data_IF_749017460445
#
_entry.id   IF_749017460445
#
_cell.length_a   1.000
_cell.length_b   1.000
_cell.length_c   1.000
_cell.angle_alpha   90.00
_cell.angle_beta   90.00
_cell.angle_gamma   90.00
#
_symmetry.space_group_name_H-M   'P 1'
#
loop_
_entity.id
_entity.type
_entity.pdbx_description
1 polymer ?
#
# COMPACT_ATOMS: atom_id res chain seq x y z
N UNK A 1 28.09 -44.06 11.24
CA UNK A 1 26.35 -43.40 11.60
C UNK A 1 25.14 -45.09 10.87
N UNK A 2 25.58 -45.26 9.79
CA UNK A 2 24.42 -46.17 9.08
C UNK A 2 24.62 -47.55 9.96
N UNK A 3 25.54 -48.07 10.17
CA UNK A 3 26.02 -49.44 11.17
C UNK A 3 25.36 -49.36 12.22
N UNK A 4 25.31 -48.27 13.02
CA UNK A 4 24.69 -48.07 14.31
C UNK A 4 22.96 -48.23 14.11
N UNK A 5 22.42 -47.30 13.31
CA UNK A 5 21.49 -47.42 13.31
C UNK A 5 20.62 -48.57 12.59
N UNK A 6 21.43 -49.03 11.97
CA UNK A 6 21.05 -50.54 11.29
C UNK A 6 20.40 -51.41 12.14
N UNK A 7 21.61 -51.48 13.37
CA UNK A 7 21.75 -52.35 14.12
C UNK A 7 19.59 -51.87 15.06
N UNK A 8 19.91 -50.86 15.37
CA UNK A 8 18.46 -50.60 16.42
C UNK A 8 17.50 -50.57 15.45
N UNK A 9 17.80 -50.28 14.34
CA UNK A 9 16.16 -50.64 13.31
C UNK A 9 16.03 -52.19 13.35
N UNK A 10 16.63 -53.04 13.08
CA UNK A 10 16.55 -54.42 12.74
C UNK A 10 16.00 -54.78 14.49
N UNK A 11 16.65 -54.28 15.77
CA UNK A 11 16.04 -54.51 16.94
C UNK A 11 14.48 -54.15 17.18
N UNK A 12 13.89 -52.99 16.22
CA UNK A 12 12.98 -52.53 16.38
C UNK A 12 12.16 -53.83 15.55
N UNK A 13 12.07 -54.12 14.51
CA UNK A 13 11.54 -55.14 13.86
C UNK A 13 11.16 -56.60 13.94
N UNK A 14 12.12 -56.60 14.97
CA UNK A 14 12.68 -57.98 16.03
C UNK A 14 11.36 -58.17 16.69
N UNK A 15 10.63 -56.79 17.12
CA UNK A 15 9.71 -56.60 18.81
C UNK A 15 8.52 -56.85 17.61
N UNK A 16 8.42 -56.65 16.68
CA UNK A 16 6.83 -56.56 16.16
C UNK A 16 5.58 -56.85 16.25
N UNK A 17 5.52 -58.30 17.09
CA UNK A 17 5.10 -58.14 18.15
C UNK A 17 4.47 -58.06 19.13
N UNK A 18 5.20 -57.54 20.16
CA UNK A 18 5.26 -56.55 21.34
C UNK A 18 5.37 -54.86 21.12
N UNK A 19 5.57 -54.48 20.29
CA UNK A 19 4.98 -52.65 20.03
C UNK A 19 5.48 -52.51 18.70
N UNK A 20 3.91 -53.20 17.94
CA UNK A 20 3.49 -52.90 16.88
C UNK A 20 3.30 -51.72 16.31
N UNK A 21 3.52 -50.02 17.27
CA UNK A 21 3.18 -49.10 16.90
C UNK A 21 4.08 -48.10 16.82
N UNK A 22 5.68 -49.36 17.01
CA UNK A 22 6.92 -48.72 16.99
C UNK A 22 7.20 -49.27 15.01
N UNK A 23 6.71 -49.91 14.65
CA UNK A 23 7.13 -50.35 13.06
C UNK A 23 6.70 -48.96 12.19
N UNK A 24 5.64 -48.58 12.39
CA UNK A 24 4.91 -47.27 11.49
C UNK A 24 6.15 -46.21 11.47
N UNK A 25 7.45 -45.93 12.61
CA UNK A 25 8.37 -45.15 12.12
C UNK A 25 9.51 -45.75 11.39
N UNK A 26 9.43 -47.13 11.07
CA UNK A 26 10.60 -47.67 10.67
C UNK A 26 10.90 -46.57 9.21
N UNK A 27 10.30 -46.59 8.25
CA UNK A 27 10.32 -45.92 7.39
C UNK A 27 11.14 -44.68 6.75
N UNK A 28 10.35 -43.93 8.20
CA UNK A 28 10.39 -42.55 8.56
C UNK A 28 12.33 -42.67 8.99
N UNK A 29 12.46 -43.21 9.84
CA UNK A 29 14.02 -43.15 10.74
C UNK A 29 14.47 -43.19 9.61
N UNK A 30 14.78 -44.58 7.93
CA UNK A 30 15.26 -44.84 7.36
C UNK A 30 15.28 -43.90 6.48
N UNK A 31 14.89 -42.63 5.76
CA UNK A 31 14.76 -41.47 5.71
C UNK A 31 15.46 -40.30 6.22
N UNK A 32 15.16 -40.12 7.17
CA UNK A 32 15.87 -39.43 8.43
C UNK A 32 17.59 -40.08 8.02
N UNK A 33 18.01 -40.86 8.49
CA UNK A 33 19.37 -41.20 8.39
C UNK A 33 19.54 -40.98 7.20
N UNK A 34 19.44 -41.16 6.41
CA UNK A 34 19.98 -40.98 5.08
C UNK A 34 19.88 -39.41 4.66
N UNK A 35 19.20 -38.99 4.90
CA UNK A 35 19.34 -37.33 4.81
C UNK A 35 20.58 -36.85 5.58
N UNK A 36 20.64 -37.21 6.98
CA UNK A 36 21.92 -36.76 7.88
C UNK A 36 22.77 -37.33 7.36
N UNK A 37 22.81 -38.82 7.10
CA UNK A 37 24.17 -39.20 6.21
C UNK A 37 24.68 -38.08 5.39
N UNK A 38 23.74 -38.10 4.06
CA UNK A 38 23.61 -37.09 3.31
C UNK A 38 24.73 -36.05 3.57
N UNK A 39 23.78 -34.88 4.11
CA UNK A 39 24.44 -33.63 5.37
C UNK A 39 25.79 -33.63 5.57
N UNK A 40 26.29 -35.02 6.23
CA UNK A 40 27.33 -34.98 6.73
C UNK A 40 28.60 -35.39 5.82
N UNK A 41 27.88 -36.26 4.55
CA UNK A 41 29.29 -36.70 3.90
C UNK A 41 29.27 -35.38 2.53
N UNK A 42 28.72 -34.56 2.58
CA UNK A 42 28.60 -33.37 1.64
C UNK A 42 28.96 -32.15 2.47
N UNK A 43 29.58 -32.29 3.48
CA UNK A 43 29.93 -31.41 4.22
C UNK A 43 31.44 -31.77 4.10
N UNK A 44 31.78 -33.21 3.94
CA UNK A 44 33.47 -33.67 4.34
C UNK A 44 33.89 -34.54 2.64
N UNK A 45 33.20 -34.30 2.03
CA UNK A 45 33.32 -35.01 0.66
C UNK A 45 32.96 -33.48 -0.64
N UNK A 46 33.96 -33.76 -1.22
CA UNK A 46 33.54 -32.77 -2.77
C UNK A 46 33.24 -34.02 -4.21
N UNK A 47 33.25 -34.80 -3.39
CA UNK A 47 32.96 -36.22 -4.60
C UNK A 47 32.97 -37.02 -4.13
N UNK A 48 31.68 -37.72 -4.55
CA UNK A 48 31.95 -39.47 -4.04
C UNK A 48 31.07 -40.62 -5.39
N UNK A 49 31.85 -41.40 -5.58
CA UNK A 49 31.41 -42.54 -6.17
C UNK A 49 29.56 -43.14 -5.69
N UNK A 50 29.17 -43.19 -6.32
CA UNK A 50 27.44 -43.80 -6.18
C UNK A 50 27.68 -44.89 -5.22
N UNK A 51 28.21 -46.45 -5.88
CA UNK A 51 28.37 -47.21 -5.11
C UNK A 51 29.21 -47.40 -4.31
N UNK A 52 30.20 -46.17 -3.48
CA UNK A 52 30.69 -46.28 -2.55
C UNK A 52 29.59 -45.64 -1.28
N UNK A 53 28.69 -44.57 -1.90
CA UNK A 53 27.61 -43.87 -1.11
C UNK A 53 26.58 -45.44 -1.00
N UNK A 54 26.14 -46.21 -1.96
CA UNK A 54 25.53 -47.47 -1.85
C UNK A 54 25.73 -47.95 -0.48
N UNK A 55 27.31 -48.47 -0.62
CA UNK A 55 27.77 -49.09 0.38
C UNK A 55 27.82 -48.63 1.50
N UNK A 56 27.65 -47.55 1.89
CA UNK A 56 27.89 -46.97 3.29
C UNK A 56 25.93 -46.85 3.96
N UNK A 57 24.77 -47.44 2.89
CA UNK A 57 23.12 -47.41 3.14
C UNK A 57 23.10 -49.27 2.79
N UNK A 58 23.35 -50.42 3.86
CA UNK A 58 22.92 -51.48 3.52
C UNK A 58 21.35 -51.70 3.53
N UNK A 59 20.60 -50.61 4.27
CA UNK A 59 19.40 -50.89 4.52
C UNK A 59 18.18 -50.53 3.55
N UNK A 60 18.90 -49.72 2.43
CA UNK A 60 18.07 -49.07 1.34
C UNK A 60 18.74 -49.19 -0.43
N UNK A 61 17.54 -49.91 -0.74
CA UNK A 61 18.28 -49.91 -2.41
C UNK A 61 19.08 -48.84 -2.90
N UNK A 62 19.22 -48.84 -4.01
CA UNK A 62 20.21 -47.68 -5.09
C UNK A 62 19.43 -47.24 -5.51
N UNK A 63 18.16 -47.09 -5.94
CA UNK A 63 16.88 -46.63 -6.34
C UNK A 63 16.21 -45.74 -5.74
N UNK A 64 16.13 -46.44 -4.30
CA UNK A 64 15.71 -45.68 -3.24
C UNK A 64 16.14 -44.52 -2.61
N UNK A 65 17.76 -45.01 -2.71
CA UNK A 65 18.78 -44.02 -1.98
C UNK A 65 18.80 -42.73 -3.31
N UNK A 66 19.26 -43.24 -4.40
CA UNK A 66 18.89 -41.76 -5.63
C UNK A 66 18.03 -41.01 -5.70
N UNK A 67 16.45 -41.87 -5.39
CA UNK A 67 15.43 -41.03 -4.61
C UNK A 67 15.19 -39.91 -3.78
N UNK A 68 15.72 -40.19 -2.90
CA UNK A 68 15.99 -39.86 -1.32
C UNK A 68 17.21 -38.44 -1.54
N UNK A 69 17.97 -38.59 -2.60
CA UNK A 69 19.34 -37.55 -2.83
C UNK A 69 18.19 -36.61 -3.34
N UNK A 70 17.91 -37.02 -4.80
CA UNK A 70 16.79 -36.32 -5.62
C UNK A 70 16.13 -35.52 -5.00
N UNK A 71 14.91 -35.67 -3.25
CA UNK A 71 14.15 -35.28 -2.98
C UNK A 71 15.11 -34.32 -1.62
N UNK A 72 16.10 -34.78 -1.43
CA UNK A 72 16.75 -34.18 -0.88
C UNK A 72 17.12 -32.79 -1.37
N UNK A 73 17.52 -32.47 -2.33
CA UNK A 73 18.10 -31.84 -3.28
C UNK A 73 17.02 -30.62 -3.92
N UNK A 74 15.87 -31.27 -4.27
CA UNK A 74 14.73 -30.42 -4.43
C UNK A 74 14.32 -29.72 -2.98
N UNK A 75 14.20 -29.91 -2.37
CA UNK A 75 13.42 -29.51 -1.30
C UNK A 75 14.79 -28.58 -0.76
N UNK A 76 15.76 -28.58 -1.46
CA UNK A 76 16.80 -27.45 -1.20
C UNK A 76 17.57 -27.65 0.60
N UNK A 77 17.87 -29.08 0.72
CA UNK A 77 18.24 -29.73 1.79
C UNK A 77 19.76 -30.03 1.65
N UNK A 78 20.41 -29.94 0.92
CA UNK A 78 21.15 -30.78 -0.04
C UNK A 78 21.88 -29.52 -1.04
N UNK A 79 23.19 -29.34 -1.65
CA UNK A 79 23.76 -28.86 -2.50
C UNK A 79 24.14 -30.32 -3.57
N UNK A 80 23.91 -31.31 -4.09
CA UNK A 80 24.47 -32.15 -5.29
C UNK A 80 24.10 -31.90 -6.57
N UNK A 81 25.37 -32.28 -7.42
CA UNK A 81 24.75 -32.95 -8.71
C UNK A 81 25.20 -34.42 -9.05
N UNK A 82 24.28 -35.00 -9.77
CA UNK A 82 24.66 -36.50 -10.07
C UNK A 82 24.75 -37.26 -11.40
N UNK A 83 25.78 -37.21 -11.49
CA UNK A 83 26.61 -37.67 -12.64
C UNK A 83 26.08 -39.12 -13.02
N UNK A 84 25.43 -39.86 -13.88
CA UNK A 84 25.50 -41.39 -14.22
C UNK A 84 26.31 -42.04 -15.60
N UNK A 85 27.08 -40.83 -15.64
CA UNK A 85 28.12 -41.58 -17.09
C UNK A 85 29.52 -41.78 -16.34
N UNK A 86 29.57 -40.84 -15.47
CA UNK A 86 31.20 -41.37 -14.09
C UNK A 86 30.70 -42.17 -12.81
N UNK A 87 29.01 -42.53 -12.80
CA UNK A 87 28.26 -42.90 -11.40
C UNK A 87 29.01 -42.06 -10.01
N UNK A 88 29.31 -40.91 -10.35
CA UNK A 88 29.80 -39.82 -9.39
C UNK A 88 28.49 -38.98 -8.79
N UNK A 89 28.42 -38.18 -7.36
CA UNK A 89 28.33 -37.33 -7.02
C UNK A 89 29.04 -36.21 -6.50
N UNK A 90 28.57 -34.95 -6.67
CA UNK A 90 29.34 -33.88 -6.49
C UNK A 90 28.79 -33.03 -5.78
N UNK A 91 29.15 -32.68 -4.72
CA UNK A 91 28.51 -32.00 -3.40
C UNK A 91 29.48 -30.39 -3.79
N UNK A 92 28.60 -29.28 -3.67
CA UNK A 92 29.09 -27.86 -3.67
C UNK A 92 30.07 -27.25 -4.76
N UNK A 93 29.53 -27.46 -5.64
CA UNK A 93 30.38 -28.03 -7.62
C UNK A 93 29.56 -26.36 -7.51
N UNK A 94 28.57 -25.59 -7.17
CA UNK A 94 27.71 -24.21 -7.44
C UNK A 94 27.90 -23.35 -6.40
N UNK A 95 28.84 -22.38 -6.91
CA UNK A 95 29.41 -21.21 -5.77
C UNK A 95 28.26 -20.53 -5.43
N UNK A 96 27.36 -20.02 -6.70
CA UNK A 96 26.08 -19.42 -6.63
C UNK A 96 25.17 -19.87 -5.33
N UNK A 97 24.68 -20.87 -4.89
CA UNK A 97 23.81 -21.57 -4.30
C UNK A 97 23.50 -20.61 -3.03
N UNK A 98 22.39 -20.29 -3.12
CA UNK A 98 22.12 -19.52 -1.63
C UNK A 98 20.96 -20.47 -1.08
N UNK A 99 21.46 -20.82 0.24
CA UNK A 99 21.00 -21.69 1.32
C UNK A 99 19.38 -20.99 1.80
N UNK A 100 18.80 -22.25 2.32
CA UNK A 100 16.92 -21.20 2.56
C UNK A 100 17.21 -21.59 4.17
N UNK A 101 16.49 -20.47 4.87
CA UNK A 101 16.18 -20.39 5.64
C UNK A 101 15.84 -21.59 6.92
N UNK A 102 14.84 -22.46 6.05
CA UNK A 102 14.85 -23.97 6.58
C UNK A 102 15.38 -25.11 6.23
N UNK A 103 16.88 -24.77 6.40
CA UNK A 103 17.98 -25.82 6.16
C UNK A 103 17.75 -26.62 7.15
N UNK A 104 18.10 -28.06 7.60
CA UNK A 104 17.56 -29.10 8.24
C UNK A 104 19.25 -28.75 9.17
N UNK A 105 19.17 -28.39 10.57
CA UNK A 105 20.39 -28.11 11.41
C UNK A 105 20.91 -29.49 11.86
N UNK A 106 22.12 -29.88 11.71
CA UNK A 106 22.51 -31.23 12.29
C UNK A 106 23.81 -31.40 12.63
N UNK A 107 24.49 -31.89 13.19
CA UNK A 107 26.16 -32.18 13.66
C UNK A 107 26.79 -30.99 12.16
N UNK A 108 27.70 -29.63 12.87
CA UNK A 108 27.90 -28.75 11.56
C UNK A 108 29.79 -28.98 11.99
N UNK A 109 30.47 -29.54 11.09
CA UNK A 109 32.12 -29.26 10.71
C UNK A 109 32.30 -28.47 9.93
N UNK A 110 31.44 -28.26 9.07
CA UNK A 110 32.47 -26.88 8.30
C UNK A 110 31.28 -26.57 7.22
N UNK A 111 31.12 -25.40 6.37
CA UNK A 111 30.49 -24.59 5.86
C UNK A 111 30.62 -25.43 3.86
N UNK A 112 29.34 -25.17 4.05
CA UNK A 112 29.89 -25.42 1.97
C UNK A 112 30.43 -24.34 1.26
N UNK A 113 31.19 -24.32 0.57
CA UNK A 113 32.22 -23.42 -0.40
C UNK A 113 31.14 -22.12 -0.84
N UNK A 114 29.77 -22.45 -1.33
CA UNK A 114 28.97 -21.21 -1.93
C UNK A 114 28.67 -20.70 -0.13
N UNK A 115 28.45 -21.34 0.82
CA UNK A 115 28.38 -20.38 1.84
C UNK A 115 29.69 -19.85 2.23
N UNK A 116 30.59 -20.13 1.98
CA UNK A 116 31.88 -19.66 2.73
C UNK A 116 32.29 -18.53 2.26
N UNK A 117 31.96 -18.16 0.48
CA UNK A 117 32.00 -17.43 -0.21
C UNK A 117 31.15 -16.39 0.46
N UNK A 118 29.69 -16.04 0.60
CA UNK A 118 28.92 -15.08 0.67
C UNK A 118 29.12 -15.05 2.36
N UNK A 119 29.22 -15.94 3.32
CA UNK A 119 29.80 -14.96 4.80
C UNK A 119 31.07 -14.72 4.78
N UNK A 120 31.99 -14.53 3.32
CA UNK A 120 33.56 -14.27 3.97
C UNK A 120 33.88 -13.55 4.32
N UNK A 121 33.27 -12.03 3.79
CA UNK A 121 33.42 -10.81 5.11
C UNK A 121 32.75 -10.56 6.18
N UNK A 122 31.56 -11.44 6.36
CA UNK A 122 31.44 -11.62 8.19
C UNK A 122 32.57 -12.62 8.67
N UNK A 123 32.84 -13.47 8.27
CA UNK A 123 34.25 -14.26 9.04
C UNK A 123 35.37 -13.03 9.02
N UNK A 124 35.89 -12.14 7.89
CA UNK A 124 36.91 -11.24 7.74
C UNK A 124 37.03 -10.82 9.08
N UNK A 125 35.37 -9.68 9.02
CA UNK A 125 35.32 -8.92 10.25
C UNK A 125 35.13 -9.20 11.46
N UNK A 126 34.36 -10.74 11.85
CA UNK A 126 34.36 -10.98 13.08
C UNK A 126 35.77 -11.33 13.84
N UNK A 127 36.85 -12.09 12.78
CA UNK A 127 38.17 -12.41 12.95
C UNK A 127 38.94 -11.41 13.33
N UNK A 128 38.89 -10.26 12.22
CA UNK A 128 39.51 -9.21 12.72
C UNK A 128 39.16 -8.10 14.21
N UNK A 129 37.81 -8.00 14.55
CA UNK A 129 37.54 -7.48 15.35
C UNK A 129 38.16 -7.97 16.80
N UNK A 130 37.76 -9.32 16.90
CA UNK A 130 38.42 -9.89 18.01
C UNK A 130 39.96 -9.68 18.01
N UNK A 131 40.66 -10.04 16.45
CA UNK A 131 41.75 -9.36 17.08
C UNK A 131 42.79 -8.21 17.29
N UNK A 132 41.64 -7.43 17.04
CA UNK A 132 42.29 -5.99 17.30
C UNK A 132 42.00 -5.94 18.97
N UNK A 133 40.99 -6.30 19.64
CA UNK A 133 40.64 -6.64 20.70
C UNK A 133 41.67 -7.06 21.72
N UNK A 134 42.63 -8.47 21.11
CA UNK A 134 43.35 -8.96 21.55
C UNK A 134 44.78 -8.03 21.47
N UNK A 135 44.99 -7.37 20.30
CA UNK A 135 46.52 -6.77 19.79
C UNK A 135 46.69 -5.28 21.03
N UNK A 136 45.46 -4.28 21.02
CA UNK A 136 45.40 -3.45 21.81
C UNK A 136 44.30 -2.93 22.43
N UNK A 137 44.29 -3.53 23.33
CA UNK A 137 43.33 -3.44 24.44
C UNK A 137 43.30 -2.21 25.55
N UNK A 138 44.36 -1.96 25.90
CA UNK A 138 44.55 -0.82 26.50
C UNK A 138 44.65 0.51 25.55
N UNK A 139 44.64 0.85 24.90
CA UNK A 139 44.00 2.19 24.12
C UNK A 139 42.55 1.99 23.51
N UNK A 140 42.14 1.57 23.47
CA UNK A 140 40.70 0.82 22.95
C UNK A 140 39.82 1.12 24.53
N UNK A 141 40.22 0.33 25.26
CA UNK A 141 39.66 0.91 26.72
C UNK A 141 39.61 2.27 27.24
N UNK A 142 40.87 3.00 26.77
CA UNK A 142 40.81 4.48 27.24
C UNK A 142 40.21 5.38 25.86
N UNK A 143 40.55 4.83 25.09
CA UNK A 143 39.71 5.78 24.04
C UNK A 143 37.83 5.35 24.90
N UNK A 144 37.62 4.13 24.74
CA UNK A 144 36.26 4.06 25.08
C UNK A 144 35.77 4.81 26.28
N UNK A 145 36.80 4.85 27.23
CA UNK A 145 36.63 5.56 28.43
C UNK A 145 36.27 7.00 28.76
N UNK A 146 37.20 7.65 27.78
CA UNK A 146 37.29 9.29 26.96
C UNK A 146 35.98 9.88 26.37
N UNK A 147 35.48 8.43 25.43
CA UNK A 147 34.18 8.25 25.26
C UNK A 147 32.87 8.70 25.86
N UNK A 148 33.10 8.03 26.75
CA UNK A 148 31.82 7.68 28.01
C UNK A 148 31.89 8.70 28.67
N UNK A 149 33.08 9.24 29.21
CA UNK A 149 33.35 10.61 29.88
C UNK A 149 32.81 11.97 29.35
N UNK A 150 32.94 12.08 28.22
CA UNK A 150 32.33 12.97 26.99
C UNK A 150 31.27 13.04 27.23
N UNK A 151 30.49 11.76 26.91
CA UNK A 151 29.18 11.56 26.81
C UNK A 151 28.34 11.92 28.40
N UNK A 152 28.63 11.49 29.79
CA UNK A 152 28.56 11.93 30.70
C UNK A 152 28.31 13.43 31.11
N UNK A 153 29.76 13.89 30.25
CA UNK A 153 29.89 15.36 30.80
C UNK A 153 29.22 16.66 29.95
N UNK A 154 28.52 15.51 28.84
CA UNK A 154 27.75 16.59 28.19
C UNK A 154 25.87 16.41 28.77
N UNK A 155 25.63 14.81 29.14
CA UNK A 155 24.93 14.96 29.65
C UNK A 155 24.57 15.84 31.21
N UNK A 156 25.42 15.99 32.09
CA UNK A 156 25.03 16.40 32.82
C UNK A 156 25.18 17.80 32.93
N UNK A 157 26.14 18.78 31.49
CA UNK A 157 25.33 20.44 31.10
C UNK A 157 24.04 20.04 30.61
N UNK A 158 23.54 19.07 29.85
CA UNK A 158 22.95 19.27 28.97
C UNK A 158 21.19 19.02 30.43
N UNK A 159 21.20 18.59 30.76
CA UNK A 159 19.88 17.41 31.55
C UNK A 159 18.75 18.15 31.74
N UNK A 160 19.19 19.40 32.63
CA UNK A 160 18.32 20.52 33.18
C UNK A 160 17.71 21.18 32.04
N UNK A 161 18.82 21.36 31.11
CA UNK A 161 17.91 22.25 30.35
C UNK A 161 17.04 21.87 29.15
N UNK A 162 17.56 20.05 28.89
CA UNK A 162 16.46 19.75 28.13
C UNK A 162 15.29 19.36 29.00
N UNK A 163 15.30 18.49 30.48
CA UNK A 163 14.19 18.46 30.93
C UNK A 163 13.16 19.76 31.17
N UNK A 164 13.81 21.12 30.80
CA UNK A 164 12.66 21.71 31.15
C UNK A 164 12.23 22.53 29.41
N UNK A 165 12.79 21.98 28.57
CA UNK A 165 12.35 21.97 27.06
C UNK A 165 11.53 21.28 26.80
N UNK A 166 11.84 19.88 27.24
CA UNK A 166 10.75 18.73 27.44
C UNK A 166 9.11 19.28 27.87
N UNK A 167 9.31 19.73 29.36
CA UNK A 167 8.23 20.52 30.32
C UNK A 167 7.58 21.85 29.00
N UNK A 168 8.27 22.76 28.63
CA UNK A 168 7.74 23.54 28.04
C UNK A 168 6.82 22.76 26.36
N UNK A 169 7.67 22.24 25.89
CA UNK A 169 7.25 21.08 24.64
C UNK A 169 6.12 20.44 25.03
N UNK A 170 5.80 19.75 26.21
CA UNK A 170 4.53 19.25 26.86
C UNK A 170 3.18 20.16 26.57
N UNK A 171 3.76 21.65 27.21
CA UNK A 171 2.95 22.70 27.81
C UNK A 171 2.68 22.91 26.53
N UNK A 172 3.39 23.53 25.19
CA UNK A 172 3.38 23.58 24.17
C UNK A 172 2.26 23.19 22.82
N UNK A 173 2.60 21.56 23.29
CA UNK A 173 1.42 20.39 22.54
C UNK A 173 0.10 20.16 22.95
N UNK A 174 0.40 20.86 24.42
CA UNK A 174 -1.31 20.90 25.15
C UNK A 174 -2.16 21.67 24.33
N UNK A 175 -1.38 22.86 24.69
CA UNK A 175 -2.10 24.25 24.12
C UNK A 175 -2.43 24.32 23.08
N UNK A 176 -1.68 23.73 21.91
CA UNK A 176 -1.77 23.29 20.97
C UNK A 176 -3.15 22.15 20.42
N UNK A 177 -3.53 20.84 20.63
CA UNK A 177 -4.57 20.43 20.93
C UNK A 177 -5.96 20.55 21.68
N UNK A 178 -5.78 22.02 22.53
CA UNK A 178 -7.06 22.50 23.02
C UNK A 178 -7.31 23.37 22.09
N UNK A 179 -6.62 23.96 21.30
CA UNK A 179 -6.66 24.94 19.60
C UNK A 179 -7.40 24.38 18.66
N UNK A 180 -6.74 22.52 18.61
CA UNK A 180 -7.33 22.20 17.02
C UNK A 180 -8.57 21.76 17.69
N UNK A 181 -8.87 21.36 18.62
CA UNK A 181 -10.12 20.79 19.45
C UNK A 181 -11.01 21.92 19.45
N UNK A 182 -11.07 23.35 19.91
CA UNK A 182 -11.65 23.98 19.60
C UNK A 182 -12.42 24.75 18.22
N UNK A 183 -11.37 24.65 17.54
CA UNK A 183 -11.27 24.59 16.13
C UNK A 183 -12.31 23.79 15.23
N UNK A 184 -12.04 22.45 15.74
CA UNK A 184 -13.07 21.46 15.43
C UNK A 184 -14.35 21.82 16.03
N UNK A 185 -14.56 21.65 17.23
CA UNK A 185 -16.21 22.21 17.82
C UNK A 185 -16.29 23.45 16.96
N UNK A 186 -15.59 24.33 16.62
CA UNK A 186 -16.19 25.63 15.44
C UNK A 186 -17.07 24.83 14.30
N UNK A 187 -15.89 24.79 13.81
CA UNK A 187 -16.20 23.98 12.40
C UNK A 187 -17.47 23.16 12.58
N UNK A 188 -17.61 21.58 13.74
CA UNK A 188 -18.70 20.81 13.39
C UNK A 188 -19.93 21.99 13.68
N UNK A 189 -19.84 22.84 14.60
CA UNK A 189 -20.99 23.63 15.29
C UNK A 189 -21.72 24.79 13.99
N UNK A 190 -20.78 25.46 12.79
CA UNK A 190 -21.00 25.47 11.54
C UNK A 190 -21.12 25.05 10.68
N UNK A 191 -20.91 23.71 10.62
CA UNK A 191 -21.51 22.63 9.53
C UNK A 191 -23.28 22.47 9.63
N UNK A 192 -23.40 22.26 11.36
CA UNK A 192 -24.32 21.77 11.53
C UNK A 192 -26.18 22.94 11.80
N UNK A 193 -25.38 24.60 11.65
CA UNK A 193 -25.99 25.37 11.47
C UNK A 193 -26.16 25.54 10.21
N UNK A 194 -25.17 25.07 9.23
CA UNK A 194 -25.92 25.30 7.70
C UNK A 194 -26.38 24.38 7.47
N UNK A 195 -26.53 23.09 8.12
CA UNK A 195 -27.71 22.00 8.05
C UNK A 195 -28.96 22.47 8.67
N UNK A 196 -28.97 23.13 9.81
CA UNK A 196 -30.24 24.07 10.40
C UNK A 196 -30.98 24.82 9.28
N UNK A 197 -29.82 25.63 8.84
CA UNK A 197 -31.04 26.32 7.95
C UNK A 197 -30.90 25.73 6.46
N UNK A 198 -30.46 24.89 5.60
CA UNK A 198 -30.92 24.24 4.59
C UNK A 198 -31.91 23.50 5.28
N UNK A 199 -32.31 22.96 5.96
CA UNK A 199 -33.65 22.06 6.65
C UNK A 199 -34.70 23.54 7.00
N UNK A 200 -34.47 24.43 7.22
CA UNK A 200 -35.38 25.80 7.27
C UNK A 200 -35.70 26.63 5.89
N UNK A 201 -34.79 26.27 4.99
CA UNK A 201 -35.45 26.68 4.18
C UNK A 201 -36.17 25.90 3.15
N UNK A 202 -36.19 24.76 3.09
CA UNK A 202 -36.61 23.53 2.82
C UNK A 202 -38.03 23.38 3.39
N UNK A 203 -38.38 23.97 4.91
CA UNK A 203 -39.54 23.95 4.99
C UNK A 203 -40.20 25.55 4.77
N UNK A 204 -39.75 26.38 5.00
CA UNK A 204 -40.37 27.41 4.59
C UNK A 204 -40.84 27.28 2.86
N UNK A 205 -40.06 26.60 1.67
CA UNK A 205 -40.56 26.56 0.66
C UNK A 205 -41.85 25.28 0.34
N UNK A 206 -41.59 24.48 1.49
CA UNK A 206 -42.70 23.50 1.65
C UNK A 206 -43.72 24.13 2.21
N UNK A 207 -43.92 25.34 3.11
CA UNK A 207 -44.84 26.28 3.52
C UNK A 207 -45.74 27.46 2.45
N UNK A 208 -44.90 28.00 1.72
CA UNK A 208 -45.14 28.63 0.66
C UNK A 208 -45.66 27.65 -0.83
N UNK A 209 -45.46 26.51 -0.97
CA UNK A 209 -45.96 25.87 -1.89
C UNK A 209 -47.44 25.22 -1.09
N UNK A 210 -47.73 25.06 0.17
CA UNK A 210 -48.78 24.58 0.92
C UNK A 210 -49.46 26.15 1.05
N UNK A 211 -49.34 27.15 1.19
CA UNK A 211 -50.45 28.46 0.96
C UNK A 211 -50.45 28.57 -0.34
N UNK A 212 -49.75 28.87 -1.70
CA UNK A 212 -49.78 28.59 -3.12
C UNK A 212 -51.11 27.90 -3.45
N UNK A 213 -51.28 26.54 -2.93
CA UNK A 213 -51.90 25.37 -3.37
C UNK A 213 -53.40 25.98 -2.53
N UNK A 214 -53.04 26.52 -0.83
CA UNK A 214 -54.88 27.12 -0.52
C UNK A 214 -55.00 28.42 -0.96
N UNK A 215 -54.66 28.98 -1.35
CA UNK A 215 -54.77 30.25 -2.33
C UNK A 215 -55.62 29.86 -3.43
N UNK A 216 -54.55 28.49 -4.12
CA UNK A 216 -55.73 28.20 -5.42
C UNK A 216 -56.81 27.40 -5.18
N UNK A 217 -57.12 26.59 -4.03
CA UNK A 217 -58.41 26.80 -3.71
C UNK A 217 -59.31 27.77 -3.34
N UNK A 218 -59.10 28.35 -2.30
CA UNK A 218 -59.71 30.08 -2.09
C UNK A 218 -60.25 30.21 -2.95
N UNK A 219 -59.45 30.85 -4.61
CA UNK A 219 -59.84 31.68 -5.47
C UNK A 219 -60.92 30.28 -6.29
N UNK A 220 -60.70 29.45 -6.24
CA UNK A 220 -61.84 27.89 -6.85
C UNK A 220 -63.02 28.34 -6.24
N UNK A 221 -63.24 28.56 -4.78
CA UNK A 221 -64.22 28.56 -4.16
C UNK A 221 -65.04 30.19 -4.56
N UNK A 222 -63.90 31.08 -4.66
CA UNK A 222 -64.59 32.76 -4.77
C UNK A 222 -64.95 32.11 -6.20
N UNK A 223 -64.48 31.89 -7.18
CA UNK A 223 -64.66 31.70 -8.68
C UNK A 223 -66.20 31.32 -8.91
N UNK A 224 -66.27 29.94 -8.13
CA UNK A 224 -67.85 29.34 -7.63
C UNK A 224 -68.91 30.22 -7.14
N UNK A 225 -68.52 31.03 -6.05
CA UNK A 225 -69.69 32.19 -5.53
C UNK A 225 -69.73 33.31 -6.20
N UNK A 226 -68.93 33.31 -7.56
CA UNK A 226 -68.87 34.79 -8.70
C UNK A 226 -69.50 34.42 -9.87
N UNK A 227 -69.55 32.83 -9.91
CA UNK A 227 -70.28 32.23 -10.86
C UNK A 227 -71.85 32.23 -10.65
N UNK A 228 -72.30 32.03 -9.27
CA UNK A 228 -73.52 31.69 -8.96
C UNK A 228 -74.60 33.32 -8.85
N UNK A 229 -73.76 34.43 -8.84
CA UNK A 229 -74.11 35.82 -8.68
C UNK A 229 -73.94 36.56 -9.67
N UNK A 230 -73.19 35.88 -11.35
CA UNK A 230 -73.68 36.24 -12.63
C UNK A 230 -75.23 35.70 -13.14
N UNK A 231 -75.18 34.64 -12.65
CA UNK A 231 -76.56 33.71 -12.94
C UNK A 231 -77.17 34.37 -12.66
N UNK A 232 -77.42 35.17 -11.74
CA UNK A 232 -78.76 36.06 -10.90
C UNK A 232 -78.54 37.37 -11.77
N UNK A 233 -77.56 37.76 -12.24
CA UNK A 233 -77.74 39.34 -12.75
C UNK A 233 -78.11 39.30 -13.92
N UNK A 234 -77.53 38.19 -14.80
CA UNK A 234 -78.10 38.25 -16.51
C UNK A 234 -79.41 37.69 -16.43
N UNK A 235 -80.59 37.14 -15.87
CA UNK A 235 -81.65 37.19 -15.73
C UNK A 235 -82.01 38.58 -15.78
N UNK A 236 -81.59 39.45 -14.54
CA UNK A 236 -82.77 40.88 -14.11
C UNK A 236 -82.22 41.82 -15.46
N UNK A 237 -80.63 41.76 -15.73
CA UNK A 237 -80.18 42.44 -17.13
C UNK A 237 -80.66 42.48 -18.39
N UNK A 238 -81.35 41.23 -18.52
CA UNK A 238 -82.00 40.47 -20.21
C UNK A 238 -83.16 41.35 -19.87
N UNK A 239 -84.07 41.29 -19.22
CA UNK A 239 -85.66 41.97 -19.03
C UNK A 239 -85.57 43.51 -19.12
N UNK A 240 -84.19 44.00 -18.53
CA UNK A 240 -84.40 45.47 -18.95
C UNK A 240 -83.81 46.26 -20.38
N UNK A 241 -83.12 45.57 -21.09
CA UNK A 241 -82.67 45.43 -22.48
C UNK A 241 -83.66 45.92 -23.36
N UNK A 242 -84.86 44.94 -23.47
CA UNK A 242 -86.19 44.42 -24.34
C UNK A 242 -87.03 45.80 -24.37
N UNK A 243 -86.85 46.99 -23.92
CA UNK A 243 -88.23 47.83 -24.11
C UNK A 243 -87.40 49.59 -24.24
N UNK A 244 -86.10 49.22 -25.29
CA UNK A 244 -85.90 50.59 -26.11
C UNK A 244 -85.30 50.79 -27.07
N UNK A 245 -85.85 51.61 -28.04
CA UNK A 245 -85.59 51.46 -29.61
C UNK A 245 -84.09 51.64 -29.93
N UNK A 246 -83.19 51.71 -29.44
CA UNK A 246 -81.76 51.53 -29.66
C UNK A 246 -81.13 50.17 -29.87
N UNK A 247 -82.11 49.40 -29.24
CA UNK A 247 -81.48 47.84 -29.73
C UNK A 247 -81.68 46.97 -30.95
N UNK A 248 -82.42 47.97 -31.51
CA UNK A 248 -82.52 46.94 -32.94
C UNK A 248 -81.85 47.50 -34.30
N UNK A 249 -80.53 48.33 -34.05
CA UNK A 249 -79.29 48.48 -35.32
C UNK A 249 -78.25 48.03 -34.63
N UNK A 250 -77.96 47.41 -33.66
CA UNK A 250 -76.50 47.12 -33.39
C UNK A 250 -76.25 45.61 -32.72
N UNK A 251 -77.35 45.05 -33.38
CA UNK A 251 -77.44 43.43 -33.78
C UNK A 251 -77.99 42.97 -34.73
N UNK A 252 -76.96 43.36 -35.67
CA UNK A 252 -77.22 42.13 -37.35
C UNK A 252 -76.09 41.53 -37.75
N UNK A 253 -75.15 41.21 -37.13
CA UNK A 253 -74.15 40.14 -37.25
C UNK A 253 -73.40 39.63 -36.01
N UNK A 254 -73.99 39.08 -35.01
CA UNK A 254 -73.30 38.37 -34.06
C UNK A 254 -74.40 37.18 -34.14
N UNK A 255 -74.62 35.93 -34.24
CA UNK A 255 -75.05 34.57 -33.85
C UNK A 255 -74.97 33.73 -32.58
N UNK A 256 -75.83 33.99 -31.69
CA UNK A 256 -75.81 33.09 -30.30
C UNK A 256 -76.12 31.97 -29.92
N UNK A 257 -74.79 31.45 -31.03
CA UNK A 257 -74.17 29.98 -31.15
C UNK A 257 -72.49 29.98 -30.27
N UNK A 258 -72.37 30.97 -30.38
CA UNK A 258 -70.29 30.90 -30.45
C UNK A 258 -70.47 31.26 -28.69
N UNK A 259 -70.97 31.11 -27.81
CA UNK A 259 -71.09 31.54 -26.28
C UNK A 259 -71.33 30.14 -25.48
N UNK A 260 -71.41 29.13 -26.23
CA UNK A 260 -71.56 27.78 -25.26
C UNK A 260 -70.36 26.47 -25.74
N UNK A 261 -69.94 26.87 -26.59
CA UNK A 261 -68.13 26.63 -27.06
C UNK A 261 -66.94 26.77 -26.45
N UNK A 262 -66.39 27.20 -25.03
CA UNK A 262 -64.68 27.22 -24.88
C UNK A 262 -65.09 26.19 -23.79
N UNK A 263 -64.51 25.23 -24.12
CA UNK A 263 -64.87 24.31 -22.69
C UNK A 263 -63.80 24.26 -21.63
N UNK A 264 -63.93 24.32 -20.28
CA UNK A 264 -62.61 24.81 -19.51
C UNK A 264 -61.39 23.79 -19.20
N UNK A 265 -62.17 22.64 -19.96
CA UNK A 265 -60.88 21.76 -20.04
C UNK A 265 -59.81 21.84 -20.92
N UNK A 266 -60.23 22.87 -21.97
CA UNK A 266 -59.14 23.31 -22.82
C UNK A 266 -58.13 24.31 -22.03
N UNK A 267 -58.60 25.39 -21.76
CA UNK A 267 -57.77 25.93 -20.80
C UNK A 267 -57.21 25.04 -20.06
N UNK A 268 -57.46 24.47 -18.84
CA UNK A 268 -56.77 24.05 -18.16
C UNK A 268 -55.62 22.93 -18.68
N UNK A 269 -55.80 22.45 -20.18
CA UNK A 269 -55.16 21.43 -20.58
C UNK A 269 -53.76 21.80 -20.84
N UNK A 270 -54.47 23.81 -21.82
CA UNK A 270 -53.13 24.53 -22.07
C UNK A 270 -52.29 24.93 -21.13
N UNK A 271 -52.65 25.22 -19.99
CA UNK A 271 -52.00 25.60 -18.70
C UNK A 271 -51.07 24.67 -17.95
N UNK A 272 -51.55 23.17 -18.16
CA UNK A 272 -50.63 22.08 -18.01
C UNK A 272 -49.51 21.78 -18.92
N UNK A 273 -49.85 21.96 -19.93
CA UNK A 273 -48.78 22.11 -21.41
C UNK A 273 -47.77 23.26 -21.12
N UNK A 274 -48.30 24.64 -20.52
CA UNK A 274 -47.31 25.16 -20.48
C UNK A 274 -46.48 25.27 -19.27
N UNK A 275 -47.15 24.75 -17.95
CA UNK A 275 -45.98 24.21 -17.24
C UNK A 275 -45.21 23.27 -17.29
N UNK A 276 -45.31 22.06 -18.29
CA UNK A 276 -44.69 21.35 -18.69
C UNK A 276 -43.33 21.98 -19.55
N UNK A 277 -43.86 22.76 -20.27
CA UNK A 277 -42.94 23.45 -21.08
C UNK A 277 -41.74 24.08 -20.65
N UNK A 278 -42.25 24.88 -19.47
CA UNK A 278 -41.48 25.55 -18.77
C UNK A 278 -40.19 24.77 -17.59
N UNK A 279 -40.65 23.53 -17.21
CA UNK A 279 -40.10 22.31 -16.38
C UNK A 279 -38.94 22.00 -17.42
N UNK A 280 -39.44 21.78 -18.87
CA UNK A 280 -38.48 21.20 -19.64
C UNK A 280 -37.43 22.37 -20.45
N UNK A 281 -37.65 23.82 -20.20
CA UNK A 281 -36.89 24.81 -20.75
C UNK A 281 -36.14 24.76 -19.44
N UNK A 282 -36.61 24.75 -18.02
CA UNK A 282 -35.62 24.66 -16.81
C UNK A 282 -34.28 23.90 -16.70
N UNK A 283 -34.76 22.35 -17.10
CA UNK A 283 -33.77 21.37 -17.45
C UNK A 283 -33.09 21.38 -18.15
N UNK A 284 -33.62 22.17 -19.32
CA UNK A 284 -32.86 22.24 -20.48
C UNK A 284 -31.24 23.35 -20.16
N UNK A 285 -31.69 24.81 -19.26
CA UNK A 285 -30.91 25.47 -18.79
C UNK A 285 -29.59 25.01 -17.85
N UNK A 286 -30.17 23.80 -16.76
CA UNK A 286 -29.27 22.74 -16.25
C UNK A 286 -28.23 22.14 -16.55
N UNK A 287 -28.80 21.56 -17.67
CA UNK A 287 -27.79 20.57 -18.92
C UNK A 287 -27.06 21.73 -19.73
N UNK A 288 -27.23 23.02 -19.88
CA UNK A 288 -26.21 24.10 -20.13
C UNK A 288 -25.53 24.20 -19.25
N UNK A 289 -25.72 24.37 -18.10
CA UNK A 289 -24.89 25.09 -17.20
C UNK A 289 -23.99 23.95 -16.34
N UNK A 290 -24.37 22.88 -16.91
CA UNK A 290 -23.63 21.09 -16.28
C UNK A 290 -22.63 21.02 -17.58
N UNK A 291 -22.83 21.30 -18.90
CA UNK A 291 -21.54 21.75 -20.07
C UNK A 291 -20.91 22.83 -19.84
N UNK A 292 -21.09 23.81 -19.63
CA UNK A 292 -20.42 24.92 -18.76
C UNK A 292 -19.58 24.80 -17.68
N UNK A 293 -19.81 24.35 -16.84
CA UNK A 293 -18.93 23.57 -15.65
C UNK A 293 -17.92 22.77 -16.44
N UNK A 294 -18.12 21.54 -16.83
CA UNK A 294 -17.48 20.77 -17.51
C UNK A 294 -16.34 21.37 -18.55
N UNK A 295 -16.78 22.58 -19.30
CA UNK A 295 -15.59 23.22 -20.17
C UNK A 295 -14.78 24.18 -19.55
N UNK A 296 -15.05 24.54 -18.54
CA UNK A 296 -14.70 25.14 -17.55
C UNK A 296 -13.57 24.53 -16.55
N UNK A 297 -13.56 23.35 -16.03
CA UNK A 297 -12.64 22.45 -15.18
C UNK A 297 -11.99 22.11 -16.67
N UNK A 298 -12.20 21.64 -17.86
CA UNK A 298 -11.04 21.23 -18.97
C UNK A 298 -10.32 22.45 -19.65
N UNK A 299 -10.82 23.47 -19.34
CA UNK A 299 -9.90 24.87 -19.82
C UNK A 299 -8.66 25.18 -18.49
N UNK A 300 -9.36 24.82 -17.53
CA UNK A 300 -8.61 24.85 -16.25
C UNK A 300 -7.30 23.93 -16.27
N UNK A 301 -7.35 22.58 -16.80
CA UNK A 301 -6.43 21.66 -16.82
C UNK A 301 -5.56 21.45 -17.93
N UNK A 302 -6.50 22.44 -19.08
CA UNK A 302 -5.34 22.80 -20.35
C UNK A 302 -4.57 23.77 -19.96
N UNK A 303 -4.59 24.34 -18.81
CA UNK A 303 -3.74 25.67 -18.55
C UNK A 303 -2.81 25.58 -17.40
N UNK A 304 -3.21 24.16 -16.72
CA UNK A 304 -2.42 23.48 -15.71
C UNK A 304 -1.23 22.80 -16.18
N UNK A 305 -1.07 21.95 -17.50
CA UNK A 305 -0.45 21.03 -18.05
C UNK A 305 0.62 21.20 -18.60
N UNK A 306 0.66 22.90 -19.00
CA UNK A 306 2.01 23.55 -19.32
C UNK A 306 2.54 23.75 -17.72
N UNK A 307 2.20 24.30 -17.02
CA UNK A 307 3.08 24.91 -15.59
C UNK A 307 3.49 23.19 -15.26
N UNK A 308 2.66 22.09 -15.17
CA UNK A 308 3.10 21.11 -14.81
C UNK A 308 4.36 20.37 -15.44
N UNK A 309 4.15 20.49 -16.67
CA UNK A 309 5.72 20.18 -17.71
C UNK A 309 6.88 20.97 -17.55
N UNK A 310 6.74 22.25 -17.21
CA UNK A 310 7.59 23.02 -16.64
C UNK A 310 8.13 22.91 -15.48
N UNK A 311 7.50 22.54 -14.00
CA UNK A 311 7.96 22.07 -13.20
C UNK A 311 8.87 20.89 -13.05
N UNK A 312 8.24 20.04 -13.84
CA UNK A 312 8.93 18.66 -14.26
C UNK A 312 10.30 19.20 -14.94
N UNK A 313 10.58 19.93 -16.20
CA UNK A 313 11.67 20.27 -16.76
C UNK A 313 12.55 21.17 -15.55
N UNK A 314 12.08 21.61 -15.46
CA UNK A 314 13.39 22.33 -13.66
C UNK A 314 13.25 21.69 -12.88
N UNK A 315 12.92 20.87 -12.39
CA UNK A 315 12.92 19.57 -11.35
C UNK A 315 14.12 18.49 -12.15
N UNK A 316 14.01 18.18 -13.45
CA UNK A 316 14.98 17.27 -14.21
C UNK A 316 16.19 17.77 -14.11
N UNK A 317 16.23 19.34 -14.41
CA UNK A 317 17.55 19.98 -14.50
C UNK A 317 18.24 20.02 -12.95
N UNK A 318 17.34 20.47 -11.96
CA UNK A 318 17.84 20.06 -10.61
C UNK A 318 18.55 18.52 -10.44
N UNK A 319 17.88 17.61 -10.63
CA UNK A 319 18.36 16.37 -10.43
C UNK A 319 19.40 15.84 -11.18
N UNK A 320 19.74 16.52 -12.50
CA UNK A 320 20.71 16.32 -12.55
C UNK A 320 22.24 16.80 -12.35
N UNK A 321 22.09 18.10 -12.15
CA UNK A 321 23.12 19.12 -11.26
C UNK A 321 23.46 18.32 -10.23
N UNK A 322 22.28 17.77 -9.36
CA UNK A 322 22.53 17.31 -8.01
C UNK A 322 23.72 15.51 -8.25
N UNK A 323 23.04 14.60 -9.62
CA UNK A 323 23.59 13.54 -9.73
C UNK A 323 25.33 14.18 -10.43
N UNK A 324 25.62 15.46 -10.84
CA UNK A 324 26.78 15.74 -11.18
C UNK A 324 28.02 15.62 -10.16
N UNK A 325 26.95 16.60 -9.13
CA UNK A 325 27.67 16.93 -8.53
C UNK A 325 28.53 15.80 -7.49
N UNK A 326 27.19 14.36 -6.88
CA UNK A 326 27.31 13.16 -6.34
C UNK A 326 28.63 12.53 -7.29
N UNK A 327 28.23 12.76 -8.04
CA UNK A 327 29.43 11.87 -8.98
C UNK A 327 30.75 12.73 -9.16
N UNK A 328 31.46 13.53 -9.26
CA UNK A 328 31.83 14.20 -9.02
C UNK A 328 32.98 13.76 -7.76
N UNK A 329 32.16 13.81 -6.35
CA UNK A 329 32.69 13.45 -5.43
C UNK A 329 32.69 12.38 -5.14
N UNK A 330 32.17 11.36 -5.66
CA UNK A 330 32.46 9.80 -6.26
C UNK A 330 33.85 9.43 -6.54
N UNK A 331 34.00 10.34 -7.94
CA UNK A 331 35.53 10.34 -8.28
C UNK A 331 36.28 10.60 -7.83
N UNK A 332 36.10 12.01 -6.51
CA UNK A 332 37.24 12.59 -5.86
C UNK A 332 37.35 11.56 -4.66
N UNK A 333 36.36 10.84 -4.10
CA UNK A 333 36.76 9.90 -3.01
C UNK A 333 37.55 8.58 -3.61
N UNK A 334 37.03 8.19 -4.65
CA UNK A 334 38.26 7.26 -6.07
C UNK A 334 39.69 7.45 -5.92
N UNK A 335 39.71 8.59 -5.91
CA UNK A 335 41.20 9.49 -6.43
C UNK A 335 42.07 9.09 -5.00
N UNK A 336 41.47 9.38 -3.84
CA UNK A 336 41.89 9.48 -2.44
C UNK A 336 42.02 8.00 -1.91
N UNK A 337 41.09 7.54 -2.36
CA UNK A 337 41.04 5.79 -1.62
C UNK A 337 42.23 5.20 -2.28
N UNK A 338 42.60 5.34 -3.81
CA UNK A 338 43.69 5.10 -4.46
C UNK A 338 44.61 5.42 -4.76
N UNK A 339 45.13 6.59 -4.12
CA UNK A 339 46.00 7.30 -3.09
C UNK A 339 46.80 6.75 -2.10
N UNK A 340 45.85 6.10 -1.23
CA UNK A 340 46.14 5.87 0.40
C UNK A 340 46.53 4.50 -0.55
N UNK A 341 45.61 3.42 -1.72
CA UNK A 341 45.95 2.25 -1.65
C UNK A 341 47.82 1.83 -2.35
N UNK A 342 47.88 2.55 -2.89
CA UNK A 342 49.21 2.86 -3.81
C UNK A 342 50.47 3.18 -2.16
N UNK A 343 49.87 4.44 -1.40
CA UNK A 343 50.71 3.85 -0.22
C UNK A 343 50.79 3.12 0.46
N UNK A 344 50.02 2.52 0.44
CA UNK A 344 49.82 0.93 1.45
C UNK A 344 50.65 0.22 0.48
N UNK A 345 50.66 -0.45 -0.44
CA UNK A 345 50.86 -0.44 -1.37
C UNK A 345 52.55 -0.89 -1.50
N UNK A 346 52.90 0.43 -1.65
CA UNK A 346 54.24 1.08 -1.20
C UNK A 346 55.00 0.23 -0.03
N UNK A 347 54.40 0.67 1.20
CA UNK A 347 54.78 -0.13 2.43
C UNK A 347 55.02 -1.03 2.27
N UNK A 348 53.30 -1.84 2.22
CA UNK A 348 53.97 -3.39 2.18
C UNK A 348 55.06 -3.91 1.34
N UNK A 349 55.21 -3.35 0.25
CA UNK A 349 56.55 -3.85 -0.30
C UNK A 349 57.76 -3.66 0.04
N UNK A 350 58.14 -3.20 1.30
CA UNK A 350 59.45 -2.99 1.89
C UNK A 350 59.36 -3.97 2.81
N UNK A 351 57.91 -4.73 3.14
CA UNK A 351 58.20 -6.41 3.72
C UNK A 351 58.43 -7.36 2.58
N UNK A 352 58.55 -7.50 1.45
CA UNK A 352 58.88 -8.45 0.48
C UNK A 352 60.37 -8.94 0.83
N UNK A 353 61.69 -8.20 1.34
CA UNK A 353 63.03 -8.80 1.12
C UNK A 353 62.62 -8.93 3.17
N UNK A 354 62.04 -8.70 3.65
CA UNK A 354 61.66 -9.68 4.85
C UNK A 354 61.39 -10.89 5.33
N UNK A 355 60.42 -11.41 3.76
CA UNK A 355 59.64 -12.08 3.47
C UNK A 355 60.90 -13.24 2.22
N UNK A 356 61.92 -12.72 2.17
CA UNK A 356 62.86 -13.42 0.94
C UNK A 356 63.33 -13.79 2.34
N UNK A 357 64.00 -13.28 3.36
CA UNK A 357 65.07 -13.64 4.25
C UNK A 357 64.44 -14.55 5.06
N UNK A 358 63.34 -15.13 4.99
CA UNK A 358 62.96 -16.04 6.01
C UNK A 358 62.06 -17.42 5.35
N UNK A 359 62.40 -17.49 4.16
CA UNK A 359 62.27 -18.41 3.19
C UNK A 359 63.99 -18.65 2.72
#
# INVERSE_FOLDING_TARGET
MCGRVTKVLNWVRDQAEKEADLQQYVPHLQSNTILRLLQQVAQIYQSIEFTRLASLVPFVDAFQLERSIVDAARHCDLQVRIDHSSRTLSFGSDLNYSTKEDSPVGPFLQNMPSEQIRNQLTAMSASLAKAIQVIRPASILQEREEQNQLAIAAYLKNARKDHQRILARRQTIEERKERLESLNIQREKEELEQREAEMQKVRKAEEERLRQEAKEREKERIMQEHEQIKKKTVRERLEQIKKTELGAKAFKDIDIEDLEELDPDFIMAKQVEQLEKEKKELQERLKNQEKKIDYFERAKRLEEIPLIKKAYEEQRVKDMELWELQEEERISNMKVEREKALEHKKRMFRMLEDKRKLL
#
